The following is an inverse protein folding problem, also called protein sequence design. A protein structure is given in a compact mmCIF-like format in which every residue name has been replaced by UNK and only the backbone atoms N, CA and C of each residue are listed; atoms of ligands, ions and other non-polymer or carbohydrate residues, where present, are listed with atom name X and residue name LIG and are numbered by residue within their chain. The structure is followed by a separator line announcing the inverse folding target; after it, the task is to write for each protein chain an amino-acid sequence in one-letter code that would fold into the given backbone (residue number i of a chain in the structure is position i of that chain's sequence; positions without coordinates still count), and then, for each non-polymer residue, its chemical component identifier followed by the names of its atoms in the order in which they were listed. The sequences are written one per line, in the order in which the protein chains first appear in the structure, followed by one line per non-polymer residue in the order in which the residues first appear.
data_IF_244075914705
#
_entry.id   IF_244075914705
#
_cell.length_a   1.000
_cell.length_b   1.000
_cell.length_c   1.000
_cell.angle_alpha   90.00
_cell.angle_beta   90.00
_cell.angle_gamma   90.00
#
_symmetry.space_group_name_H-M   'P 1'
#
loop_
_entity.id
_entity.type
_entity.pdbx_description
1 polymer ?
#
# COMPACT_ATOMS: atom_id res chain seq x y z
N UNK A 1 21.43 -9.44 -2.21
CA UNK A 1 20.77 -8.10 -2.60
C UNK A 1 20.50 -7.37 -1.19
N UNK A 2 20.65 -6.07 -0.96
CA UNK A 2 20.59 -5.93 0.43
C UNK A 2 18.93 -5.05 -0.08
N UNK A 3 17.81 -5.13 0.60
CA UNK A 3 17.16 -4.32 0.83
C UNK A 3 16.99 -2.79 1.25
N UNK A 4 16.65 -1.95 -0.15
CA UNK A 4 17.28 -0.63 -0.16
C UNK A 4 16.30 -0.18 0.90
N UNK A 5 15.19 -0.69 1.50
CA UNK A 5 14.14 -0.29 2.94
C UNK A 5 15.17 0.12 3.92
N UNK A 6 15.58 -1.21 4.41
CA UNK A 6 16.49 -1.51 5.26
C UNK A 6 17.57 -0.05 5.88
N UNK A 7 18.16 0.62 4.38
CA UNK A 7 19.00 1.48 4.27
C UNK A 7 18.09 3.19 4.95
N UNK A 8 16.66 2.92 4.80
CA UNK A 8 16.09 4.32 5.01
C UNK A 8 16.22 4.17 6.43
N UNK A 9 15.92 2.85 7.33
CA UNK A 9 15.47 2.60 8.68
C UNK A 9 16.90 2.66 9.51
N UNK A 10 17.83 2.71 8.77
CA UNK A 10 18.82 2.45 9.52
C UNK A 10 19.83 4.06 10.00
N UNK A 11 19.16 4.63 8.60
CA UNK A 11 19.62 6.02 8.56
C UNK A 11 18.72 6.79 9.37
N UNK A 12 17.41 6.94 9.60
CA UNK A 12 16.76 7.24 10.72
C UNK A 12 16.55 7.02 11.95
N UNK A 13 17.53 5.54 12.06
CA UNK A 13 17.40 5.05 13.31
C UNK A 13 19.00 5.98 14.34
N UNK A 14 19.84 6.22 13.07
CA UNK A 14 21.14 6.47 13.83
C UNK A 14 21.33 8.10 13.91
N UNK A 15 20.33 8.80 12.96
CA UNK A 15 20.99 10.31 12.99
C UNK A 15 20.13 11.25 14.17
N UNK A 16 18.58 11.00 13.91
CA UNK A 16 17.66 10.99 14.98
C UNK A 16 17.22 12.40 15.33
N UNK A 17 17.23 13.04 14.00
CA UNK A 17 17.32 14.79 14.21
C UNK A 17 15.95 14.89 15.05
N UNK A 18 16.03 15.97 15.79
CA UNK A 18 14.43 15.98 16.70
C UNK A 18 13.29 16.61 16.13
N UNK A 19 13.60 17.21 14.71
CA UNK A 19 12.32 17.90 14.20
C UNK A 19 12.62 16.71 12.23
N UNK A 20 13.02 15.89 12.62
CA UNK A 20 12.95 14.21 11.83
C UNK A 20 13.62 14.96 10.17
N UNK A 21 13.47 13.67 9.40
CA UNK A 21 14.24 14.05 7.93
C UNK A 21 12.91 14.38 6.64
N UNK A 22 13.45 15.18 5.85
CA UNK A 22 12.30 15.01 5.05
C UNK A 22 12.72 14.03 3.48
N UNK A 23 11.90 13.54 3.09
CA UNK A 23 11.91 12.58 1.91
C UNK A 23 13.34 12.73 1.00
N UNK A 24 13.37 14.11 0.54
CA UNK A 24 14.30 14.73 -0.24
C UNK A 24 16.34 14.08 0.52
N UNK A 25 16.09 14.92 1.55
CA UNK A 25 17.34 14.90 2.67
C UNK A 25 17.88 13.41 2.80
N UNK A 26 16.33 11.94 3.14
CA UNK A 26 16.72 10.65 3.03
C UNK A 26 17.40 10.56 1.94
N UNK A 27 16.65 10.74 0.94
CA UNK A 27 17.52 10.48 -0.64
C UNK A 27 18.71 10.54 -1.00
N UNK A 28 19.28 12.24 -0.68
CA UNK A 28 20.18 12.64 -0.67
C UNK A 28 21.37 12.24 0.12
N UNK A 29 20.78 11.67 1.38
CA UNK A 29 21.76 11.16 2.93
C UNK A 29 22.19 9.78 2.41
N UNK A 30 21.47 8.73 1.78
CA UNK A 30 21.51 7.90 1.38
C UNK A 30 22.16 7.33 0.31
N UNK A 31 22.09 8.58 -0.95
CA UNK A 31 22.75 8.88 -2.31
C UNK A 31 24.69 8.68 -2.32
N UNK A 32 24.52 9.69 -0.44
CA UNK A 32 25.95 10.02 -0.18
C UNK A 32 26.72 9.10 0.49
N UNK A 33 26.04 8.25 1.75
CA UNK A 33 26.47 7.22 2.36
C UNK A 33 26.83 6.05 1.69
N UNK A 34 25.93 5.69 0.37
CA UNK A 34 25.82 4.51 0.01
C UNK A 34 26.18 4.29 -1.25
N UNK A 35 26.91 5.43 -2.28
CA UNK A 35 27.09 5.90 -3.78
C UNK A 35 25.97 4.98 -4.42
N UNK A 36 25.01 5.51 -4.39
CA UNK A 36 24.09 5.08 -5.07
C UNK A 36 22.98 6.27 -5.56
N UNK A 37 22.94 5.77 -6.92
CA UNK A 37 22.06 6.82 -7.59
C UNK A 37 21.38 7.03 -7.38
N UNK A 38 21.10 8.89 -7.30
CA UNK A 38 19.82 9.54 -6.58
C UNK A 38 18.21 9.14 -8.24
N UNK A 39 18.61 8.55 -8.84
CA UNK A 39 17.43 7.78 -9.91
C UNK A 39 15.69 7.44 -9.47
N UNK A 40 14.90 7.89 -10.05
CA UNK A 40 13.55 7.44 -9.94
C UNK A 40 13.03 6.04 -9.14
N UNK A 41 13.88 5.17 -9.13
CA UNK A 41 13.89 3.63 -8.71
C UNK A 41 14.01 3.68 -7.17
N UNK A 42 15.06 4.84 -6.17
CA UNK A 42 15.98 5.07 -5.22
C UNK A 42 14.36 5.85 -4.76
N UNK A 43 14.18 7.11 -5.67
CA UNK A 43 13.02 7.78 -4.27
C UNK A 43 11.65 6.81 -4.25
N UNK A 44 11.28 6.19 -5.44
CA UNK A 44 10.11 4.99 -5.86
C UNK A 44 10.56 4.32 -4.09
N UNK A 45 11.40 3.02 -3.99
CA UNK A 45 11.57 2.74 -2.87
C UNK A 45 11.96 3.17 -0.92
N UNK A 46 12.04 4.39 -1.01
CA UNK A 46 12.07 5.24 -0.04
C UNK A 46 10.87 6.15 0.37
N UNK A 47 9.95 6.13 -0.92
CA UNK A 47 8.64 6.83 -0.33
C UNK A 47 7.63 5.59 -0.03
N UNK A 48 7.84 4.10 -0.57
CA UNK A 48 7.55 2.42 0.06
C UNK A 48 7.95 2.76 1.31
N UNK A 49 8.87 2.65 1.47
CA UNK A 49 9.92 2.50 2.87
C UNK A 49 8.97 2.96 3.96
N UNK A 50 9.22 4.40 3.45
CA UNK A 50 8.66 5.45 4.68
C UNK A 50 7.50 5.11 4.49
N UNK A 51 6.07 4.82 3.76
CA UNK A 51 4.87 4.34 3.71
C UNK A 51 4.68 3.16 4.72
N UNK A 52 5.61 2.16 4.75
CA UNK A 52 5.46 0.85 4.70
C UNK A 52 5.76 1.22 6.55
N UNK A 53 7.12 2.17 6.96
CA UNK A 53 7.24 2.79 8.37
C UNK A 53 6.41 3.24 8.70
N UNK A 54 5.23 4.04 8.64
CA UNK A 54 4.25 4.91 8.66
C UNK A 54 2.90 3.75 8.96
N UNK A 55 2.77 2.62 8.01
CA UNK A 55 2.10 1.48 8.04
C UNK A 55 2.00 0.67 9.22
N UNK A 56 3.46 0.41 10.09
CA UNK A 56 3.95 -0.49 10.48
C UNK A 56 4.01 0.23 12.52
N UNK A 57 4.08 1.32 12.08
CA UNK A 57 3.65 2.20 13.42
C UNK A 57 5.01 2.27 13.70
N UNK A 58 6.33 2.27 13.38
CA UNK A 58 7.72 2.60 13.22
C UNK A 58 8.27 3.94 13.22
N UNK A 59 7.76 4.35 12.39
CA UNK A 59 7.58 5.92 12.05
C UNK A 59 6.52 6.90 12.84
N UNK A 60 6.63 8.19 12.95
CA UNK A 60 6.00 9.44 13.15
C UNK A 60 6.34 9.98 11.79
N UNK A 61 5.45 11.05 11.24
CA UNK A 61 5.47 11.83 10.24
C UNK A 61 5.09 13.55 11.22
N UNK A 62 5.70 14.23 11.17
CA UNK A 62 5.04 15.53 11.68
C UNK A 62 5.58 16.70 10.50
N UNK A 63 5.30 17.74 10.23
CA UNK A 63 5.21 18.74 8.80
C UNK A 63 5.78 18.46 7.38
N UNK A 64 5.43 17.19 7.33
CA UNK A 64 6.62 16.41 5.62
C UNK A 64 7.75 16.00 6.23
N UNK A 65 7.99 15.58 7.53
CA UNK A 65 9.44 15.14 7.86
C UNK A 65 8.65 13.83 8.57
N UNK A 66 10.12 12.92 8.64
CA UNK A 66 9.87 11.22 9.05
C UNK A 66 10.93 11.41 10.66
N UNK A 67 10.51 10.49 11.47
CA UNK A 67 11.10 10.56 12.66
C UNK A 67 10.91 9.11 12.50
N UNK A 68 12.34 8.78 13.62
CA UNK A 68 12.16 6.87 13.74
C UNK A 68 11.38 7.52 15.44
N UNK A 69 10.09 6.27 15.41
CA UNK A 69 9.52 6.80 16.62
C UNK A 69 9.01 5.45 17.31
N UNK A 70 9.17 4.73 17.64
CA UNK A 70 8.23 3.24 17.80
C UNK A 70 7.77 3.06 18.78
N UNK A 71 7.58 4.22 19.54
CA UNK A 71 6.28 4.38 20.99
C UNK A 71 5.21 5.10 20.36
N UNK A 72 5.47 6.14 20.06
CA UNK A 72 4.79 7.09 19.79
C UNK A 72 3.73 6.79 18.08
N UNK A 73 4.29 5.72 17.39
CA UNK A 73 3.43 5.25 16.13
C UNK A 73 2.60 4.27 16.42
N UNK A 74 2.89 3.73 17.75
CA UNK A 74 1.83 2.37 18.02
C UNK A 74 0.44 3.18 18.40
N UNK A 75 0.34 4.32 19.17
CA UNK A 75 -1.11 5.09 18.82
C UNK A 75 -1.43 5.43 18.03
N UNK A 76 -0.69 5.88 17.02
CA UNK A 76 -1.83 6.62 15.81
C UNK A 76 -1.97 5.71 14.87
N UNK A 77 -1.53 3.96 14.83
CA UNK A 77 -1.57 2.69 14.19
C UNK A 77 -3.07 2.13 14.41
N UNK A 78 -3.35 2.31 15.43
CA UNK A 78 -4.40 1.89 16.78
C UNK A 78 -5.67 2.65 16.05
N UNK A 79 -5.41 4.19 16.01
CA UNK A 79 -6.45 5.23 15.59
C UNK A 79 -6.62 4.69 13.62
N UNK A 80 -5.83 4.27 13.06
CA UNK A 80 -6.03 3.93 11.80
C UNK A 80 -7.11 2.98 11.61
N UNK A 81 -6.69 1.30 12.18
CA UNK A 81 -7.50 0.35 11.90
C UNK A 81 -8.49 0.47 12.31
N UNK A 82 -9.17 1.18 13.10
CA UNK A 82 -10.95 1.46 13.66
C UNK A 82 -11.38 2.23 12.85
N UNK A 83 -10.82 3.35 11.66
CA UNK A 83 -11.99 3.60 11.16
C UNK A 83 -11.57 3.25 10.02
N UNK A 84 -12.88 1.63 9.82
CA UNK A 84 -14.01 1.19 8.00
C UNK A 84 -13.53 2.65 7.14
N UNK A 85 -12.66 1.82 6.14
CA UNK A 85 -12.80 2.87 5.21
C UNK A 85 -14.07 2.40 4.24
N UNK A 86 -14.88 3.56 4.32
CA UNK A 86 -16.07 3.55 4.36
C UNK A 86 -16.08 4.08 2.89
N UNK A 87 -16.10 3.34 2.15
CA UNK A 87 -15.63 4.01 0.04
C UNK A 87 -16.95 4.71 0.25
N UNK A 88 -17.55 6.08 0.60
CA UNK A 88 -17.90 6.82 0.63
C UNK A 88 -18.30 7.46 -1.36
N UNK A 89 -18.39 6.01 -2.24
CA UNK A 89 -18.64 6.31 -3.45
C UNK A 89 -20.05 6.99 -3.67
N UNK A 90 -20.65 8.55 -3.25
CA UNK A 90 -21.51 9.55 -3.28
C UNK A 90 -22.43 9.77 -4.66
N UNK A 91 -22.74 8.98 -5.45
CA UNK A 91 -24.41 9.42 -6.08
C UNK A 91 -24.25 10.85 -6.58
N UNK A 92 -23.47 10.95 -7.60
CA UNK A 92 -24.44 12.08 -8.35
C UNK A 92 -25.28 12.43 -8.69
N UNK A 93 -26.47 12.75 -7.73
CA UNK A 93 -27.22 12.99 -8.21
C UNK A 93 -28.52 14.12 -9.28
N UNK A 94 -29.02 13.37 -10.45
CA UNK A 94 -29.41 14.02 -11.34
C UNK A 94 -30.40 15.22 -11.45
N UNK A 95 -30.17 15.85 -12.62
CA UNK A 95 -31.72 16.84 -12.64
C UNK A 95 -31.55 17.84 -11.90
N UNK A 96 -31.45 19.22 -12.44
CA UNK A 96 -31.57 20.37 -12.96
C UNK A 96 -31.52 21.22 -13.93
N UNK A 97 -33.07 21.51 -14.81
CA UNK A 97 -32.46 21.89 -16.46
C UNK A 97 -32.74 23.94 -16.54
N UNK A 98 -31.72 24.20 -17.06
CA UNK A 98 -31.42 25.22 -18.23
C UNK A 98 -31.56 24.92 -19.56
N UNK A 99 -32.42 25.22 -20.43
CA UNK A 99 -32.30 24.76 -21.74
C UNK A 99 -32.02 25.87 -22.36
N UNK A 100 -30.86 26.14 -23.02
CA UNK A 100 -29.88 26.76 -24.48
C UNK A 100 -30.25 25.67 -25.75
N UNK A 101 -30.84 26.32 -26.39
CA UNK A 101 -31.03 25.69 -27.81
C UNK A 101 -30.02 25.68 -28.39
N UNK A 102 -28.97 24.39 -29.21
CA UNK A 102 -29.13 23.73 -30.45
C UNK A 102 -28.99 22.52 -30.87
N UNK A 103 -29.35 22.14 -32.24
CA UNK A 103 -29.59 21.53 -32.62
C UNK A 103 -28.38 20.85 -33.79
N UNK A 104 -28.47 19.73 -34.33
CA UNK A 104 -27.96 18.55 -33.57
C UNK A 104 -26.60 18.19 -35.17
N UNK A 105 -25.50 17.18 -34.53
CA UNK A 105 -24.57 16.86 -35.53
C UNK A 105 -24.25 15.07 -35.35
N UNK A 106 -25.43 14.39 -36.07
CA UNK A 106 -25.56 12.98 -36.18
C UNK A 106 -24.10 12.84 -36.59
N UNK A 107 -23.53 11.82 -35.76
CA UNK A 107 -22.83 10.53 -36.45
C UNK A 107 -22.83 9.26 -35.49
N UNK A 108 -23.56 8.40 -36.44
CA UNK A 108 -23.77 6.89 -36.03
C UNK A 108 -21.92 6.37 -35.90
N UNK A 109 -21.72 5.83 -34.72
CA UNK A 109 -20.62 5.55 -34.20
C UNK A 109 -21.06 4.30 -33.07
N UNK A 110 -20.90 3.28 -33.54
CA UNK A 110 -21.62 2.00 -32.56
C UNK A 110 -20.23 1.80 -31.99
N UNK A 111 -19.94 2.00 -30.66
CA UNK A 111 -19.25 2.06 -29.84
C UNK A 111 -19.59 0.88 -28.77
N UNK A 112 -19.28 -0.38 -29.47
CA UNK A 112 -20.18 -1.84 -28.85
C UNK A 112 -19.10 -1.41 -26.97
N UNK A 113 -20.10 -1.58 -25.88
CA UNK A 113 -19.27 -1.68 -24.73
C UNK A 113 -18.62 -2.94 -24.21
N UNK A 114 -17.27 -2.39 -24.53
CA UNK A 114 -16.09 -3.73 -24.14
C UNK A 114 -15.98 -3.61 -22.46
N UNK A 115 -17.17 -4.13 -21.69
CA UNK A 115 -17.30 -4.71 -20.77
C UNK A 115 -15.97 -5.82 -20.21
N UNK A 116 -15.01 -5.41 -19.73
CA UNK A 116 -13.96 -5.72 -19.19
C UNK A 116 -14.48 -5.75 -17.90
N UNK A 117 -15.41 -6.96 -17.08
CA UNK A 117 -16.03 -7.35 -16.24
C UNK A 117 -14.76 -8.61 -16.14
N UNK A 118 -13.90 -8.49 -14.84
CA UNK A 118 -13.21 -9.52 -14.52
C UNK A 118 -13.87 -10.29 -13.91
N UNK A 119 -15.10 -11.27 -14.38
CA UNK A 119 -15.24 -12.82 -13.86
C UNK A 119 -14.41 -13.29 -12.99
N UNK A 120 -13.84 -13.25 -12.25
CA UNK A 120 -13.56 -14.16 -11.68
C UNK A 120 -13.94 -15.41 -11.84
N UNK A 121 -13.64 -16.89 -12.21
CA UNK A 121 -14.37 -17.63 -12.55
C UNK A 121 -14.73 -18.31 -11.44
N UNK A 122 -15.93 -18.29 -10.85
CA UNK A 122 -16.45 -19.38 -9.80
C UNK A 122 -15.85 -20.85 -10.02
N UNK A 123 -15.39 -21.16 -8.90
CA UNK A 123 -14.58 -22.28 -8.64
C UNK A 123 -16.01 -23.36 -8.97
N UNK A 124 -16.39 -24.20 -10.01
CA UNK A 124 -17.68 -25.16 -9.87
C UNK A 124 -17.40 -26.21 -9.14
N UNK A 125 -17.23 -25.63 -7.60
CA UNK A 125 -17.24 -26.65 -6.24
C UNK A 125 -18.67 -27.48 -6.11
N UNK A 126 -18.24 -28.76 -5.86
CA UNK A 126 -20.30 -29.31 -5.41
C UNK A 126 -20.46 -28.69 -4.37
N UNK A 127 -21.73 -28.28 -3.94
CA UNK A 127 -22.13 -28.07 -3.23
C UNK A 127 -22.08 -28.69 -1.37
N UNK A 128 -21.61 -29.97 -1.85
CA UNK A 128 -21.29 -30.44 -0.57
C UNK A 128 -19.28 -30.48 -0.12
N UNK A 129 -18.81 -29.67 -0.97
CA UNK A 129 -17.74 -29.14 -0.68
C UNK A 129 -17.56 -28.59 0.71
N UNK A 130 -16.67 -29.61 1.82
CA UNK A 130 -16.01 -28.81 2.80
C UNK A 130 -14.78 -28.80 2.82
N UNK A 131 -14.44 -27.45 3.15
CA UNK A 131 -12.58 -27.46 3.62
C UNK A 131 -12.08 -28.38 4.11
N UNK A 132 -11.71 -29.37 3.89
CA UNK A 132 -11.19 -30.64 4.78
C UNK A 132 -9.90 -30.02 5.88
N UNK A 133 -10.40 -29.85 6.88
CA UNK A 133 -9.42 -29.53 7.95
C UNK A 133 -8.35 -30.84 8.19
N UNK A 134 -7.01 -30.47 7.90
CA UNK A 134 -5.51 -31.07 8.46
C UNK A 134 -5.79 -31.59 9.71
N UNK A 135 -6.21 -33.11 10.20
CA UNK A 135 -5.56 -32.94 11.60
C UNK A 135 -3.99 -32.52 11.63
N UNK A 136 -3.53 -32.10 11.67
CA UNK A 136 -1.74 -31.92 12.25
C UNK A 136 -1.35 -32.93 12.95
N UNK A 137 -2.46 -33.58 14.00
CA UNK A 137 -1.68 -34.66 14.88
C UNK A 137 -1.80 -35.88 14.40
N UNK A 138 -2.36 -36.17 13.24
CA UNK A 138 -2.41 -37.50 12.90
C UNK A 138 -1.08 -37.87 11.75
N UNK A 139 -0.28 -37.01 11.36
CA UNK A 139 0.60 -36.78 9.94
C UNK A 139 1.63 -37.19 10.77
N UNK A 140 2.38 -38.55 10.24
CA UNK A 140 3.43 -38.92 11.46
C UNK A 140 4.84 -38.19 10.96
N UNK A 141 5.33 -37.03 12.22
CA UNK A 141 6.12 -36.64 12.48
C UNK A 141 7.63 -37.35 11.67
N UNK A 142 8.18 -36.95 10.68
CA UNK A 142 9.15 -37.61 9.62
C UNK A 142 10.35 -37.24 11.28
N UNK A 143 10.42 -38.36 11.51
CA UNK A 143 12.25 -38.38 12.26
C UNK A 143 13.50 -37.94 12.07
N UNK A 144 13.99 -36.16 12.95
CA UNK A 144 15.29 -36.11 12.13
C UNK A 144 15.95 -36.66 12.54
N UNK A 145 17.02 -37.76 11.83
CA UNK A 145 18.09 -38.04 12.81
C UNK A 145 19.14 -37.19 12.91
N UNK A 146 19.28 -36.52 14.18
CA UNK A 146 20.44 -35.85 14.65
C UNK A 146 21.57 -36.17 13.98
N UNK A 147 22.51 -35.69 13.79
CA UNK A 147 23.86 -35.83 13.19
C UNK A 147 24.94 -35.57 14.65
#
# INVERSE_FOLDING_TARGET
MVRKSVLVYDLLRTEQPEEGFSEKEIIEQISNKHNITAGKALRKQVTVALRRGLDFGILAKRNKKFRFDPDGGKANFVKRRMVPVRRVRSQRKKNEKRPTKTRPRSKSGRSKKRKQSSTTPNANVPKSWVPNRRNLTDEPLSKVKKI
#
